data_IF_637069790912
#
_entry.id   IF_637069790912
#
_cell.length_a   1.000
_cell.length_b   1.000
_cell.length_c   1.000
_cell.angle_alpha   90.00
_cell.angle_beta   90.00
_cell.angle_gamma   90.00
#
_symmetry.space_group_name_H-M   'P 1'
#
loop_
_entity.id
_entity.type
_entity.pdbx_description
1 polymer ?
#
# COMPACT_ATOMS: atom_id res chain seq x y z
N UNK A 1 24.88 34.87 12.44
CA UNK A 1 23.24 34.92 13.34
C UNK A 1 21.94 34.80 12.33
N UNK A 2 21.53 33.61 11.70
CA UNK A 2 20.48 33.41 11.70
C UNK A 2 19.62 32.17 11.72
N UNK A 3 19.32 32.32 12.71
CA UNK A 3 18.07 31.31 13.32
C UNK A 3 16.88 31.09 12.42
N UNK A 4 16.96 29.85 11.49
CA UNK A 4 15.74 30.01 11.17
C UNK A 4 15.01 28.69 11.71
N UNK A 5 14.20 29.19 12.06
CA UNK A 5 13.01 28.36 12.98
C UNK A 5 12.21 27.27 12.06
N UNK A 6 12.35 26.65 11.46
CA UNK A 6 11.57 26.01 10.83
C UNK A 6 10.40 25.74 11.20
N UNK A 7 9.60 26.62 11.06
CA UNK A 7 7.92 25.88 11.31
C UNK A 7 7.47 25.21 9.71
N UNK A 8 7.31 23.43 10.28
CA UNK A 8 7.16 22.88 9.63
C UNK A 8 5.06 23.31 9.52
N UNK A 9 4.93 23.50 8.57
CA UNK A 9 3.50 24.10 7.82
C UNK A 9 3.15 22.64 7.67
N UNK A 10 2.01 22.11 8.71
CA UNK A 10 0.83 21.10 8.09
C UNK A 10 0.00 21.50 6.72
N UNK A 11 0.91 20.65 5.30
CA UNK A 11 0.39 20.71 4.83
C UNK A 11 -0.59 20.05 4.42
N UNK A 12 -1.35 19.33 4.86
CA UNK A 12 -2.55 18.61 4.85
C UNK A 12 -2.71 18.07 6.66
N UNK A 13 -4.19 18.30 6.55
CA UNK A 13 -5.19 17.82 7.90
C UNK A 13 -5.64 16.80 8.16
N UNK A 14 -5.68 15.36 7.56
CA UNK A 14 -5.59 14.46 7.42
C UNK A 14 -5.16 13.52 6.44
N UNK A 15 -4.59 12.19 7.08
CA UNK A 15 -3.97 11.06 5.39
C UNK A 15 -4.97 10.08 5.43
N UNK A 16 -5.13 9.57 4.52
CA UNK A 16 -5.87 8.28 3.96
C UNK A 16 -4.73 7.14 3.14
N UNK A 17 -4.49 5.96 3.86
CA UNK A 17 -3.61 5.46 3.12
C UNK A 17 -4.07 3.94 3.05
N UNK A 18 -4.30 3.91 1.45
CA UNK A 18 -5.17 2.24 0.58
C UNK A 18 -3.43 1.76 0.59
N UNK A 19 -4.03 0.42 1.16
CA UNK A 19 -3.09 -1.15 0.30
C UNK A 19 -1.44 -0.72 0.47
N UNK A 20 -0.98 0.17 0.55
CA UNK A 20 0.52 0.89 0.61
C UNK A 20 0.90 1.68 1.39
N UNK A 21 1.41 0.76 3.02
CA UNK A 21 1.93 1.70 3.78
C UNK A 21 3.61 2.18 3.71
N UNK A 22 3.88 2.79 4.40
CA UNK A 22 5.54 3.31 3.95
C UNK A 22 6.38 2.37 4.06
N UNK A 23 6.00 1.64 4.61
CA UNK A 23 7.16 0.38 5.10
C UNK A 23 7.38 -0.69 3.78
N UNK A 24 6.27 -1.01 2.90
CA UNK A 24 6.46 -1.95 1.76
C UNK A 24 7.62 -1.60 1.14
N UNK A 25 8.17 -3.02 0.83
CA UNK A 25 9.06 -3.04 -0.47
C UNK A 25 8.97 -2.47 -1.76
N UNK A 26 7.78 -2.46 -2.17
CA UNK A 26 7.82 -1.61 -3.25
C UNK A 26 7.87 -0.07 -2.80
N UNK A 27 7.40 0.54 -1.55
CA UNK A 27 7.98 2.57 -1.45
C UNK A 27 9.21 2.76 -1.16
N UNK A 28 9.48 2.03 -0.36
CA UNK A 28 11.07 1.85 -0.04
C UNK A 28 11.84 0.70 0.28
N UNK A 29 12.96 0.45 -0.46
CA UNK A 29 13.19 -0.78 0.54
C UNK A 29 14.96 -0.55 0.64
N UNK A 30 15.35 -0.72 1.64
CA UNK A 30 16.47 -1.13 2.61
C UNK A 30 17.42 -2.16 1.68
N UNK A 31 18.51 -1.53 1.15
CA UNK A 31 19.47 -2.81 0.41
C UNK A 31 19.55 -2.77 -0.71
N UNK A 32 17.85 -2.73 -1.84
CA UNK A 32 17.79 -2.47 -2.70
C UNK A 32 18.69 -1.10 -3.22
N UNK A 33 19.71 -1.81 -4.50
CA UNK A 33 20.46 -0.92 -4.80
C UNK A 33 20.40 0.01 -5.98
N UNK A 34 19.40 1.25 -5.80
CA UNK A 34 18.50 2.02 -7.21
C UNK A 34 20.20 2.43 -7.58
N UNK A 35 21.39 2.55 -7.13
CA UNK A 35 22.36 3.23 -7.21
C UNK A 35 23.49 2.08 -9.00
N UNK A 36 23.04 1.12 -8.51
CA UNK A 36 23.38 -0.20 -9.72
C UNK A 36 22.76 0.25 -11.17
N UNK A 37 21.05 0.13 -10.70
CA UNK A 37 20.35 0.50 -11.48
C UNK A 37 20.83 1.82 -12.13
N UNK A 38 20.68 2.86 -11.48
CA UNK A 38 21.33 4.46 -11.73
C UNK A 38 22.34 4.25 -12.86
N UNK A 39 23.50 3.62 -12.34
CA UNK A 39 24.92 3.11 -12.80
C UNK A 39 24.61 2.63 -14.48
N UNK A 40 23.72 1.58 -14.59
CA UNK A 40 23.89 0.54 -15.79
C UNK A 40 22.99 1.65 -16.45
N UNK A 41 22.12 2.41 -16.30
CA UNK A 41 20.87 2.96 -17.43
C UNK A 41 22.16 4.21 -17.42
N UNK A 42 22.74 4.76 -16.76
CA UNK A 42 23.58 5.97 -17.20
C UNK A 42 24.92 5.54 -18.12
N UNK A 43 25.57 4.30 -18.43
CA UNK A 43 26.38 4.01 -18.73
C UNK A 43 26.00 3.62 -20.26
N UNK A 44 24.69 2.73 -20.36
CA UNK A 44 24.29 2.71 -21.42
C UNK A 44 23.30 3.75 -22.69
N UNK A 45 22.75 4.60 -21.79
CA UNK A 45 22.29 5.91 -22.32
C UNK A 45 23.41 6.93 -22.66
N UNK A 46 23.93 7.35 -21.66
CA UNK A 46 25.02 8.51 -21.80
C UNK A 46 26.40 7.85 -21.74
N UNK A 47 26.56 6.84 -21.72
CA UNK A 47 28.19 6.79 -21.68
C UNK A 47 28.84 7.32 -20.50
N UNK A 48 28.07 7.10 -19.76
CA UNK A 48 28.78 7.76 -18.47
C UNK A 48 29.44 6.82 -17.81
N UNK A 49 30.87 7.08 -17.19
CA UNK A 49 31.45 5.78 -16.77
C UNK A 49 31.85 5.85 -15.62
N UNK A 50 32.49 4.77 -15.03
CA UNK A 50 32.01 4.10 -13.14
C UNK A 50 33.35 5.70 -13.20
N UNK A 51 34.30 6.03 -13.94
CA UNK A 51 35.56 7.13 -12.86
C UNK A 51 34.35 8.11 -12.96
N UNK A 52 33.72 8.94 -13.64
CA UNK A 52 32.42 10.34 -13.49
C UNK A 52 31.43 9.33 -12.52
N UNK A 53 31.17 8.40 -12.50
CA UNK A 53 30.32 7.94 -11.33
C UNK A 53 30.99 8.22 -9.46
N UNK A 54 31.78 7.61 -9.30
CA UNK A 54 32.76 7.64 -8.33
C UNK A 54 33.31 9.28 -8.18
N UNK A 55 33.46 10.09 -8.71
CA UNK A 55 33.80 11.92 -9.09
C UNK A 55 32.85 12.10 -8.33
N UNK A 56 31.40 11.26 -8.52
CA UNK A 56 30.46 12.36 -7.71
C UNK A 56 29.97 13.78 -8.80
N UNK A 57 30.54 14.21 -9.88
CA UNK A 57 30.06 15.20 -10.16
C UNK A 57 29.12 14.83 -11.82
N UNK A 58 27.84 14.75 -11.27
CA UNK A 58 26.70 14.45 -12.39
C UNK A 58 25.84 14.99 -12.81
N UNK A 59 26.68 16.36 -13.09
CA UNK A 59 26.06 17.69 -14.37
C UNK A 59 26.06 16.68 -15.41
N UNK A 60 27.24 16.18 -15.99
CA UNK A 60 27.30 16.19 -17.38
C UNK A 60 26.02 14.57 -17.80
N UNK A 61 26.11 14.00 -16.96
CA UNK A 61 24.87 12.79 -16.49
C UNK A 61 23.49 13.37 -16.72
N UNK A 62 23.49 14.49 -16.13
CA UNK A 62 21.85 15.28 -16.03
C UNK A 62 21.54 16.06 -17.11
N UNK A 63 22.97 17.06 -17.99
CA UNK A 63 22.57 17.47 -19.08
C UNK A 63 22.21 16.07 -20.34
N UNK A 64 22.78 15.21 -20.25
CA UNK A 64 22.18 13.62 -21.05
C UNK A 64 21.20 13.28 -21.18
N UNK A 65 20.69 13.14 -20.00
CA UNK A 65 19.40 12.68 -19.41
C UNK A 65 18.29 13.92 -20.12
N UNK A 66 18.66 14.89 -19.20
CA UNK A 66 17.80 15.83 -19.68
C UNK A 66 17.18 16.29 -21.64
N UNK A 67 18.15 16.01 -22.11
CA UNK A 67 18.15 16.11 -24.01
C UNK A 67 17.60 14.93 -24.05
N UNK A 68 17.53 13.86 -23.41
CA UNK A 68 17.44 12.24 -23.92
C UNK A 68 15.48 12.45 -24.59
N UNK A 69 15.60 11.65 -25.52
CA UNK A 69 14.13 11.07 -25.97
C UNK A 69 13.55 10.32 -24.52
N UNK A 70 12.75 10.41 -24.60
CA UNK A 70 11.67 9.66 -23.54
C UNK A 70 11.94 7.74 -24.22
N UNK A 71 11.69 7.75 -25.47
CA UNK A 71 11.28 6.94 -26.04
C UNK A 71 12.65 5.73 -26.22
N UNK A 72 13.93 6.42 -25.62
CA UNK A 72 15.10 5.45 -25.61
C UNK A 72 14.99 5.03 -24.08
N UNK A 73 14.88 5.44 -23.40
CA UNK A 73 14.98 5.08 -21.80
C UNK A 73 13.49 4.24 -21.23
N UNK A 74 12.48 4.30 -22.11
CA UNK A 74 11.60 3.39 -21.63
C UNK A 74 11.52 1.51 -21.79
N UNK A 75 12.26 1.32 -22.18
CA UNK A 75 13.02 0.03 -23.36
C UNK A 75 13.63 -0.37 -22.20
N UNK A 76 14.68 0.49 -21.37
CA UNK A 76 15.36 -0.34 -20.24
C UNK A 76 14.79 -0.08 -18.98
N UNK A 77 13.63 0.42 -18.66
CA UNK A 77 12.88 0.56 -17.26
C UNK A 77 11.73 -0.59 -17.66
N UNK A 78 11.46 -1.43 -18.57
CA UNK A 78 10.14 -1.80 -18.61
C UNK A 78 10.40 -3.67 -17.81
N UNK A 79 11.88 -3.85 -17.58
CA UNK A 79 11.64 -5.27 -17.20
C UNK A 79 12.81 -4.77 -15.93
N UNK A 80 12.54 -4.04 -15.25
CA UNK A 80 13.00 -3.76 -13.27
C UNK A 80 11.65 -4.38 -12.82
N UNK A 81 11.90 -5.36 -12.09
CA UNK A 81 11.21 -6.07 -11.42
C UNK A 81 10.38 -5.17 -10.14
N UNK A 82 11.00 -4.16 -9.67
CA UNK A 82 10.70 -3.55 -8.67
C UNK A 82 10.98 -1.86 -9.44
N UNK A 83 11.27 -1.56 -10.25
CA UNK A 83 11.21 -0.34 -10.79
C UNK A 83 12.01 0.94 -10.07
N UNK A 84 12.06 2.09 -9.87
CA UNK A 84 12.43 3.06 -9.51
C UNK A 84 11.82 3.66 -8.16
N UNK A 85 12.58 3.54 -6.91
CA UNK A 85 11.64 3.88 -5.85
C UNK A 85 12.20 5.32 -5.07
N UNK A 86 11.45 5.69 -4.05
CA UNK A 86 11.73 6.40 -3.23
C UNK A 86 13.06 6.12 -2.65
N UNK A 87 14.12 7.05 -2.46
CA UNK A 87 14.94 7.07 -1.90
C UNK A 87 15.77 7.92 -0.29
N UNK A 88 16.20 6.98 0.54
CA UNK A 88 16.33 8.61 1.45
C UNK A 88 17.72 9.26 1.01
N UNK A 89 17.02 10.41 0.73
CA UNK A 89 17.82 11.63 0.42
C UNK A 89 18.49 12.71 0.60
N UNK A 90 18.41 12.68 2.43
CA UNK A 90 18.64 13.30 3.70
C UNK A 90 18.02 15.08 3.41
N UNK A 91 16.60 14.93 2.53
CA UNK A 91 15.90 16.68 2.27
C UNK A 91 14.53 16.12 2.64
N UNK A 92 14.21 15.52 1.10
CA UNK A 92 12.45 15.06 1.07
C UNK A 92 11.54 13.87 2.05
N UNK A 93 13.40 12.71 1.45
CA UNK A 93 12.86 11.70 2.88
C UNK A 93 14.48 11.70 3.75
N UNK A 94 14.22 12.21 4.51
CA UNK A 94 15.79 12.68 5.64
C UNK A 94 16.11 11.05 6.27
N UNK A 95 15.27 9.98 6.24
CA UNK A 95 15.51 8.96 7.13
C UNK A 95 14.97 7.66 6.10
N UNK A 96 14.98 6.49 6.56
CA UNK A 96 14.24 5.89 6.75
C UNK A 96 12.81 6.09 7.80
N UNK A 97 11.47 5.36 7.17
CA UNK A 97 10.00 5.51 7.86
C UNK A 97 10.13 4.99 9.38
N UNK A 98 11.04 4.05 9.37
CA UNK A 98 11.21 3.44 11.13
C UNK A 98 11.58 4.42 12.02
N UNK A 99 12.88 5.04 11.75
CA UNK A 99 13.46 6.05 11.99
C UNK A 99 12.94 7.53 12.22
N UNK A 100 11.72 7.56 11.35
CA UNK A 100 11.24 9.06 11.59
C UNK A 100 9.81 8.55 12.35
N UNK A 101 9.18 7.40 12.69
CA UNK A 101 7.92 7.15 13.33
C UNK A 101 7.82 8.61 14.50
N UNK A 102 8.47 8.51 15.08
CA UNK A 102 8.46 10.21 16.32
C UNK A 102 8.05 11.32 15.61
N UNK A 103 8.85 11.62 14.38
CA UNK A 103 8.28 13.14 14.00
C UNK A 103 7.28 12.79 13.08
N UNK A 104 6.45 11.68 13.22
CA UNK A 104 4.89 11.56 12.51
C UNK A 104 4.38 12.29 13.03
N UNK A 105 3.63 13.98 12.24
CA UNK A 105 2.50 14.76 12.84
C UNK A 105 1.37 13.67 13.04
N UNK A 106 1.02 14.52 14.62
CA UNK A 106 -0.17 13.84 15.15
C UNK A 106 -1.92 14.17 14.40
N UNK A 107 -1.72 13.69 12.88
CA UNK A 107 -3.25 14.44 12.20
C UNK A 107 -4.48 12.95 12.17
N UNK A 108 -4.81 12.80 11.84
CA UNK A 108 -5.66 11.73 11.64
C UNK A 108 -5.57 11.03 11.04
N UNK A 109 -5.39 9.53 10.71
CA UNK A 109 -4.88 8.54 9.58
C UNK A 109 -6.16 7.90 9.24
N UNK A 110 -6.41 7.30 8.38
CA UNK A 110 -7.44 6.36 7.94
C UNK A 110 -6.43 5.61 7.19
N UNK A 111 -6.33 3.90 7.62
CA UNK A 111 -5.45 2.77 6.87
C UNK A 111 -6.36 1.81 6.25
N UNK A 112 -5.90 1.04 5.57
CA UNK A 112 -6.97 -0.13 4.85
C UNK A 112 -5.91 -0.89 4.50
N UNK A 113 -6.61 -1.91 3.94
CA UNK A 113 -5.99 -3.34 3.06
C UNK A 113 -7.12 -3.85 2.12
N UNK A 114 -7.02 -4.56 1.18
CA UNK A 114 -7.35 -5.72 0.88
C UNK A 114 -6.52 -6.98 1.04
N UNK A 115 -6.96 -8.29 0.44
CA UNK A 115 -6.47 -9.50 -0.20
C UNK A 115 -5.80 -9.13 -1.43
N UNK A 116 -4.93 -10.33 -2.15
CA UNK A 116 -4.27 -10.18 -3.20
C UNK A 116 -4.25 -11.38 -4.07
N UNK A 117 -4.43 -11.05 -5.67
CA UNK A 117 -4.02 -11.68 -6.44
C UNK A 117 -2.51 -12.11 -6.80
N UNK A 118 -1.86 -13.44 -6.83
CA UNK A 118 -0.39 -13.83 -6.67
C UNK A 118 0.45 -13.66 -7.55
N UNK A 119 1.29 -13.12 -7.69
CA UNK A 119 2.64 -13.07 -8.37
C UNK A 119 3.77 -14.07 -7.62
N UNK A 120 4.00 -14.72 -7.50
CA UNK A 120 4.74 -16.20 -6.20
C UNK A 120 6.23 -16.05 -6.44
N UNK A 121 6.74 -15.57 -5.15
CA UNK A 121 8.10 -16.23 -4.77
C UNK A 121 8.09 -17.38 -3.86
N UNK A 122 8.72 -18.62 -3.95
CA UNK A 122 8.61 -19.35 -2.94
C UNK A 122 8.84 -19.48 -1.89
N UNK A 123 9.87 -18.42 -1.51
CA UNK A 123 10.86 -18.23 0.00
C UNK A 123 8.93 -17.81 0.65
N UNK A 124 7.95 -17.21 0.09
CA UNK A 124 6.53 -16.93 0.82
C UNK A 124 6.33 -17.91 1.49
N UNK A 125 5.84 -18.11 0.59
CA UNK A 125 5.14 -20.05 0.45
C UNK A 125 5.61 -20.49 1.78
N UNK A 126 7.13 -20.67 1.87
CA UNK A 126 7.19 -21.70 2.60
C UNK A 126 7.56 -21.36 4.35
N UNK A 127 7.53 -20.13 4.62
CA UNK A 127 6.86 -19.36 5.86
C UNK A 127 5.48 -19.57 6.34
N UNK A 128 4.78 -19.43 5.47
CA UNK A 128 2.73 -19.70 5.89
C UNK A 128 2.22 -20.72 5.13
N UNK A 129 2.94 -21.42 4.69
CA UNK A 129 2.39 -23.15 4.70
C UNK A 129 2.48 -23.71 5.96
N UNK A 130 1.63 -24.46 6.18
CA UNK A 130 1.81 -25.32 7.65
C UNK A 130 2.58 -27.03 6.66
N UNK A 131 3.38 -27.25 7.45
CA UNK A 131 4.22 -28.54 6.90
C UNK A 131 3.30 -29.80 6.74
N UNK A 132 2.40 -29.72 6.94
CA UNK A 132 1.63 -31.15 7.28
C UNK A 132 0.42 -31.14 6.09
N UNK A 133 -0.02 -30.93 4.79
CA UNK A 133 -1.24 -31.60 4.03
C UNK A 133 -0.91 -31.96 2.58
N UNK A 134 -1.60 -32.22 2.24
CA UNK A 134 -2.07 -33.26 0.75
C UNK A 134 -1.82 -32.15 -0.63
N UNK A 135 -0.94 -32.24 -1.00
CA UNK A 135 0.27 -31.52 -1.90
C UNK A 135 -1.48 -31.48 -3.31
N UNK A 136 -2.10 -32.40 -3.23
CA UNK A 136 -3.37 -32.66 -4.32
C UNK A 136 -4.41 -31.18 -4.20
N UNK A 137 -4.33 -30.42 -2.77
CA UNK A 137 -5.35 -29.39 -2.92
C UNK A 137 -5.13 -28.41 -3.12
N UNK A 138 -5.00 -28.36 -4.61
CA UNK A 138 -4.64 -26.85 -5.52
C UNK A 138 -5.22 -25.89 -5.10
N UNK A 139 -6.48 -25.41 -4.21
CA UNK A 139 -7.04 -24.80 -4.02
C UNK A 139 -6.68 -24.30 -2.47
N UNK A 140 -6.39 -24.93 -1.82
CA UNK A 140 -5.89 -24.46 -0.58
C UNK A 140 -4.83 -24.13 -0.92
N UNK A 141 -3.75 -24.72 -1.57
CA UNK A 141 -2.20 -24.34 -1.86
C UNK A 141 -2.48 -22.73 -2.13
N UNK A 142 -3.49 -22.07 -3.14
CA UNK A 142 -3.39 -20.85 -3.77
C UNK A 142 -4.16 -20.27 -2.10
N UNK A 143 -4.85 -20.65 -1.53
CA UNK A 143 -5.32 -19.85 -0.76
C UNK A 143 -4.10 -19.21 0.00
N UNK A 144 -3.73 -20.44 0.98
CA UNK A 144 -2.32 -19.90 1.51
C UNK A 144 -1.06 -19.25 0.73
N UNK A 145 -0.81 -19.19 -0.39
CA UNK A 145 0.00 -18.32 -1.15
C UNK A 145 -0.56 -16.91 -1.26
N UNK A 146 -1.68 -16.87 -1.35
CA UNK A 146 -2.31 -15.52 -1.28
C UNK A 146 -2.25 -15.29 0.54
N UNK A 147 -2.37 -15.63 0.99
CA UNK A 147 -2.72 -15.16 2.08
C UNK A 147 -1.34 -15.04 2.77
N UNK A 148 -0.03 -15.50 2.33
CA UNK A 148 0.95 -15.50 2.92
C UNK A 148 1.72 -14.22 2.33
N UNK A 149 1.30 -13.74 0.71
CA UNK A 149 1.65 -12.81 -0.01
C UNK A 149 1.16 -11.17 0.66
N UNK A 150 -0.10 -11.37 0.49
CA UNK A 150 -0.68 -10.47 1.54
C UNK A 150 -0.39 -10.17 3.37
N UNK A 151 -0.10 -11.41 3.58
CA UNK A 151 0.98 -11.24 5.15
C UNK A 151 2.17 -10.40 4.95
N UNK A 152 3.20 -11.03 4.07
CA UNK A 152 4.33 -10.18 3.82
C UNK A 152 4.42 -9.07 3.16
N UNK A 153 3.88 -8.84 2.37
CA UNK A 153 3.76 -7.23 1.40
C UNK A 153 2.86 -6.23 2.04
N UNK A 154 1.51 -6.58 2.81
CA UNK A 154 0.25 -5.30 3.04
C UNK A 154 0.52 -5.46 4.49
N UNK A 155 0.06 -6.70 5.07
CA UNK A 155 -0.92 -6.54 6.27
C UNK A 155 -0.03 -6.06 7.44
N UNK A 156 0.75 -7.36 7.82
CA UNK A 156 2.02 -6.69 8.49
C UNK A 156 2.53 -5.52 8.32
N UNK A 157 2.90 -4.28 6.90
CA UNK A 157 3.18 -3.78 7.41
C UNK A 157 2.78 -2.79 7.47
N UNK A 158 1.16 -2.48 7.37
CA UNK A 158 0.11 -1.87 7.92
C UNK A 158 0.22 -1.86 9.41
N UNK A 159 0.09 -3.33 10.02
CA UNK A 159 -0.04 -3.68 11.40
C UNK A 159 1.31 -2.30 12.25
N UNK A 160 2.07 -2.78 11.07
CA UNK A 160 3.64 -1.77 11.80
C UNK A 160 3.12 -0.43 11.95
N UNK A 161 3.09 0.36 10.59
CA UNK A 161 2.44 1.24 10.58
C UNK A 161 1.31 2.24 11.27
N UNK A 162 0.08 1.00 11.99
CA UNK A 162 -0.39 1.34 12.70
C UNK A 162 0.87 1.96 14.30
N UNK A 163 1.03 0.52 14.54
CA UNK A 163 2.09 0.69 15.82
C UNK A 163 3.16 2.06 15.73
N UNK A 164 3.87 2.38 14.48
CA UNK A 164 3.99 3.64 14.56
C UNK A 164 3.90 4.89 15.16
N UNK A 165 2.31 4.90 14.54
CA UNK A 165 1.16 6.01 14.67
C UNK A 165 1.30 5.82 16.22
N UNK A 166 0.68 4.72 16.74
CA UNK A 166 0.51 4.64 18.08
C UNK A 166 1.33 5.05 19.17
N UNK A 167 2.59 4.57 19.03
CA UNK A 167 3.71 5.24 19.67
C UNK A 167 4.39 6.70 19.66
N UNK A 168 3.88 6.98 18.67
CA UNK A 168 4.11 8.93 18.34
C UNK A 168 2.93 9.35 19.10
N UNK A 169 1.89 8.60 20.24
CA UNK A 169 0.84 9.06 21.02
C UNK A 169 -0.07 9.35 19.76
N UNK A 170 -0.34 9.37 18.76
CA UNK A 170 -1.35 9.36 17.68
C UNK A 170 -2.63 8.65 18.53
N UNK A 171 -4.00 9.03 18.57
CA UNK A 171 -5.07 8.79 19.14
C UNK A 171 -6.38 8.79 18.01
N UNK A 172 -6.14 9.14 17.02
CA UNK A 172 -6.61 9.45 15.67
C UNK A 172 -6.10 8.58 14.13
N UNK A 173 -5.97 7.28 15.09
CA UNK A 173 -5.68 6.45 13.62
C UNK A 173 -7.41 5.46 13.33
N UNK A 174 -7.51 5.32 12.18
CA UNK A 174 -8.83 4.51 12.02
C UNK A 174 -8.00 3.38 11.19
N UNK A 175 -8.30 2.23 11.50
CA UNK A 175 -7.84 0.56 10.75
C UNK A 175 -9.26 0.03 10.40
N UNK A 176 -9.60 -0.27 9.04
CA UNK A 176 -10.06 -0.92 8.74
C UNK A 176 -10.06 -2.17 7.55
N UNK A 177 -10.92 -3.12 7.56
CA UNK A 177 -10.49 -4.34 6.55
C UNK A 177 -11.78 -4.72 5.58
N UNK A 178 -11.27 -4.53 4.32
CA UNK A 178 -12.30 -4.96 3.30
C UNK A 178 -12.39 -6.10 3.00
N UNK A 179 -13.56 -6.86 3.04
CA UNK A 179 -13.88 -8.49 3.10
C UNK A 179 -15.21 -8.97 2.00
N UNK A 180 -15.59 -7.73 1.44
CA UNK A 180 -16.73 -7.94 0.80
C UNK A 180 -16.23 -8.91 -0.49
N UNK A 181 -17.05 -9.74 -1.15
CA UNK A 181 -16.68 -10.57 -2.34
C UNK A 181 -17.59 -10.08 -3.85
N UNK A 182 -17.16 -9.11 -4.27
CA UNK A 182 -17.70 -9.06 -5.39
C UNK A 182 -17.11 -9.67 -6.63
N UNK A 183 -18.52 -9.55 -7.63
CA UNK A 183 -17.39 -9.94 -8.85
C UNK A 183 -17.19 -8.67 -10.23
N UNK A 184 -16.99 -7.56 -9.07
CA UNK A 184 -17.08 -5.94 -9.50
C UNK A 184 -15.51 -5.98 -10.09
N UNK A 185 -15.05 -6.06 -11.16
CA UNK A 185 -13.65 -5.79 -11.69
C UNK A 185 -12.81 -6.94 -12.20
N UNK A 186 -13.38 -7.64 -11.64
CA UNK A 186 -12.86 -9.35 -12.54
C UNK A 186 -12.27 -9.32 -13.82
N UNK A 187 -11.67 -10.10 -13.69
CA UNK A 187 -10.74 -10.37 -14.73
C UNK A 187 -10.96 -12.31 -15.15
N UNK A 188 -10.66 -12.75 -13.78
CA UNK A 188 -10.06 -14.02 -13.88
C UNK A 188 -10.62 -14.53 -12.81
N UNK A 189 -10.90 -15.62 -12.49
CA UNK A 189 -11.83 -16.44 -11.56
C UNK A 189 -11.35 -18.22 -11.45
N UNK A 190 -10.68 -17.50 -9.59
CA UNK A 190 -10.58 -19.55 -9.53
C UNK A 190 -11.53 -20.32 -8.96
N UNK A 191 -12.31 -20.84 -9.65
CA UNK A 191 -13.80 -21.70 -9.51
C UNK A 191 -13.58 -22.76 -8.25
N UNK A 192 -14.10 -21.63 -7.42
CA UNK A 192 -14.46 -21.86 -5.78
C UNK A 192 -13.61 -21.29 -4.72
N UNK A 193 -13.56 -20.31 -5.15
CA UNK A 193 -13.33 -19.26 -4.29
C UNK A 193 -13.15 -17.61 -4.72
N UNK A 194 -13.28 -16.97 -3.88
CA UNK A 194 -14.02 -15.57 -4.52
C UNK A 194 -13.20 -14.85 -3.80
N UNK A 195 -12.16 -14.38 -3.53
CA UNK A 195 -11.69 -13.17 -2.47
C UNK A 195 -11.65 -11.86 -2.86
N UNK A 196 -11.09 -11.15 -2.12
CA UNK A 196 -11.17 -9.82 -2.46
C UNK A 196 -9.85 -9.65 -3.31
N UNK A 197 -10.11 -8.73 -3.96
CA UNK A 197 -8.43 -8.25 -4.39
C UNK A 197 -8.41 -7.17 -4.21
N UNK A 198 -6.81 -6.37 -4.39
CA UNK A 198 -6.35 -5.39 -4.49
C UNK A 198 -6.75 -3.92 -5.02
N UNK A 199 -7.36 -3.03 -4.79
CA UNK A 199 -8.07 -1.87 -5.15
C UNK A 199 -8.89 -2.17 -5.49
N UNK A 200 -9.59 -3.54 -4.99
CA UNK A 200 -11.14 -3.50 -5.59
C UNK A 200 -12.40 -2.72 -4.45
N UNK A 201 -11.89 -2.30 -3.58
CA UNK A 201 -12.51 -1.06 -2.37
C UNK A 201 -12.48 0.12 -3.56
N UNK A 202 -11.75 0.40 -4.38
CA UNK A 202 -11.48 1.50 -5.37
C UNK A 202 -12.81 2.04 -6.35
N UNK A 203 -13.45 0.36 -6.24
CA UNK A 203 -14.79 0.90 -7.47
C UNK A 203 -15.63 1.46 -6.51
N UNK A 204 -15.56 1.49 -5.63
CA UNK A 204 -16.85 2.23 -4.58
C UNK A 204 -16.63 3.27 -4.35
N UNK A 205 -15.24 4.01 -4.37
CA UNK A 205 -15.03 4.96 -4.06
C UNK A 205 -15.01 5.88 -4.69
N UNK A 206 -14.59 5.54 -6.32
CA UNK A 206 -14.49 6.27 -7.24
C UNK A 206 -15.22 6.54 -8.19
N UNK A 207 -16.06 5.30 -8.00
CA UNK A 207 -17.35 4.79 -9.12
C UNK A 207 -16.98 5.29 -10.53
N UNK A 208 -15.93 4.26 -11.46
CA UNK A 208 -15.22 4.74 -12.28
C UNK A 208 -16.93 4.40 -13.78
N UNK A 209 -17.32 5.39 -14.20
CA UNK A 209 -18.40 4.68 -15.35
C UNK A 209 -18.14 3.96 -15.86
N UNK A 210 -17.03 3.52 -16.60
CA UNK A 210 -16.63 2.69 -17.67
C UNK A 210 -16.91 0.83 -16.52
N UNK A 211 -16.64 1.02 -15.75
CA UNK A 211 -16.58 -0.32 -15.07
C UNK A 211 -17.85 -1.13 -14.27
N UNK A 212 -18.84 0.17 -13.90
CA UNK A 212 -20.19 0.29 -13.64
C UNK A 212 -20.85 0.11 -14.52
N UNK A 213 -21.12 0.97 -15.43
CA UNK A 213 -21.79 0.35 -16.43
C UNK A 213 -21.88 -1.17 -16.96
N UNK A 214 -20.55 -1.60 -17.17
CA UNK A 214 -19.58 -2.50 -17.85
C UNK A 214 -20.65 -3.60 -17.09
N UNK A 215 -20.25 -3.82 -15.68
CA UNK A 215 -20.57 -4.77 -14.73
C UNK A 215 -22.32 -4.93 -14.55
N UNK A 216 -22.55 -3.62 -14.27
CA UNK A 216 -24.27 -3.47 -14.54
C UNK A 216 -24.72 -4.41 -15.75
N UNK A 217 -24.83 -4.21 -16.96
CA UNK A 217 -24.79 -4.72 -18.19
C UNK A 217 -24.41 -6.01 -17.83
N UNK A 218 -23.17 -7.11 -17.46
CA UNK A 218 -23.21 -8.22 -17.18
C UNK A 218 -23.99 -8.61 -15.85
N UNK A 219 -24.67 -8.18 -14.89
CA UNK A 219 -25.81 -8.83 -14.31
C UNK A 219 -24.46 -9.08 -12.63
N UNK A 220 -23.69 -8.58 -12.58
CA UNK A 220 -22.46 -8.64 -11.58
C UNK A 220 -22.68 -7.83 -10.55
N UNK A 221 -23.52 -6.90 -10.43
CA UNK A 221 -23.82 -5.81 -9.38
C UNK A 221 -25.08 -6.52 -8.55
N UNK A 222 -24.81 -6.21 -7.07
CA UNK A 222 -25.80 -6.49 -6.42
C UNK A 222 -26.27 -5.56 -5.37
N UNK A 223 -27.24 -5.30 -4.67
CA UNK A 223 -27.70 -4.63 -4.09
C UNK A 223 -26.51 -4.07 -2.72
N UNK A 224 -25.66 -5.29 -2.23
CA UNK A 224 -24.97 -4.86 -1.12
C UNK A 224 -24.02 -4.42 -2.05
N UNK A 225 -23.67 -3.69 -3.06
CA UNK A 225 -22.90 -3.55 -4.20
C UNK A 225 -23.00 -1.95 -3.66
N UNK A 226 -24.08 -1.86 -4.19
CA UNK A 226 -24.77 0.13 -4.01
C UNK A 226 -24.58 0.24 -2.31
N UNK A 227 -25.00 -0.65 -1.32
CA UNK A 227 -24.79 -0.25 0.45
C UNK A 227 -23.14 0.27 0.16
N UNK A 228 -22.44 -0.73 -0.44
CA UNK A 228 -20.98 0.01 -0.48
C UNK A 228 -20.72 0.88 -0.55
N UNK A 229 -21.18 1.31 -1.66
CA UNK A 229 -21.65 3.13 -2.24
C UNK A 229 -21.63 3.92 -1.72
N UNK A 230 -22.44 3.64 -0.78
CA UNK A 230 -22.85 4.59 0.13
C UNK A 230 -22.09 4.45 1.68
N UNK A 231 -21.51 3.40 1.45
CA UNK A 231 -20.76 3.17 3.16
C UNK A 231 -19.02 3.97 2.75
N UNK A 232 -18.50 3.67 1.63
CA UNK A 232 -17.64 4.50 1.21
C UNK A 232 -17.35 5.94 1.25
N UNK A 233 -18.38 6.43 0.58
CA UNK A 233 -18.74 7.91 0.45
C UNK A 233 -18.73 8.87 1.69
N UNK A 234 -19.64 8.18 2.47
CA UNK A 234 -19.81 8.34 4.13
C UNK A 234 -18.81 8.69 4.56
N UNK A 235 -17.99 7.29 4.68
CA UNK A 235 -17.07 7.34 5.32
C UNK A 235 -15.54 8.32 5.10
N UNK A 236 -15.49 8.04 3.48
CA UNK A 236 -14.39 9.16 3.32
C UNK A 236 -14.55 10.77 3.12
N UNK A 237 -15.71 10.66 2.93
CA UNK A 237 -16.61 12.27 3.37
C UNK A 237 -16.43 12.55 4.58
N UNK A 238 -16.76 12.57 5.53
CA UNK A 238 -16.67 12.46 6.85
C UNK A 238 -15.64 12.74 7.54
N UNK A 239 -14.49 11.73 6.93
CA UNK A 239 -13.65 11.68 7.21
C UNK A 239 -12.35 13.04 6.76
N UNK A 240 -12.45 13.36 5.51
CA UNK A 240 -11.96 14.72 4.91
C UNK A 240 -12.48 15.87 6.04
N UNK A 241 -14.02 15.83 6.08
CA UNK A 241 -14.88 16.70 6.85
C UNK A 241 -14.14 16.76 8.39
N UNK A 242 -14.17 15.75 8.79
CA UNK A 242 -14.58 16.00 10.20
C UNK A 242 -12.91 15.33 10.82
N UNK A 243 -12.03 14.35 10.33
CA UNK A 243 -10.96 14.10 10.44
C UNK A 243 -11.68 12.62 11.07
N UNK A 244 -13.10 11.83 11.01
CA UNK A 244 -13.60 11.15 11.29
C UNK A 244 -14.44 10.23 10.90
N UNK A 245 -14.21 8.73 10.20
CA UNK A 245 -14.60 8.30 9.52
C UNK A 245 -16.62 7.90 10.04
N UNK A 246 -16.60 8.17 11.15
CA UNK A 246 -17.99 7.61 11.73
C UNK A 246 -18.20 9.07 12.55
N UNK A 247 -18.97 10.19 12.40
CA UNK A 247 -19.18 11.09 12.98
C UNK A 247 -19.93 10.57 14.49
N UNK A 248 -20.99 9.28 14.09
CA UNK A 248 -21.82 8.84 14.93
C UNK A 248 -21.30 7.73 16.04
N UNK A 249 -19.96 7.29 15.73
CA UNK A 249 -19.07 6.62 16.61
C UNK A 249 -19.19 4.67 16.79
N UNK A 250 -19.70 4.88 15.10
CA UNK A 250 -20.21 3.40 14.72
C UNK A 250 -18.32 2.91 15.06
N UNK A 251 -17.56 3.77 13.90
CA UNK A 251 -16.33 3.39 14.06
C UNK A 251 -15.19 4.33 14.82
N UNK A 252 -14.57 3.53 15.25
CA UNK A 252 -13.88 4.20 16.52
C UNK A 252 -12.72 3.87 16.10
N UNK A 253 -11.71 5.11 16.54
CA UNK A 253 -9.99 4.67 16.29
C UNK A 253 -9.47 3.82 17.31
N UNK A 254 -8.36 2.97 16.54
CA UNK A 254 -7.93 1.90 16.92
C UNK A 254 -6.71 2.80 18.13
N UNK A 255 -6.99 2.69 19.47
CA UNK A 255 -6.60 2.94 20.27
C UNK A 255 -4.93 2.09 21.43
N UNK A 256 -5.20 0.52 20.72
CA UNK A 256 -4.95 -0.10 21.76
C UNK A 256 -3.68 -1.04 20.03
N UNK A 257 -1.86 -1.07 20.43
CA UNK A 257 -1.53 -1.55 19.43
C UNK A 257 -1.83 -2.94 19.76
N UNK A 258 -1.70 -3.62 20.74
CA UNK A 258 -1.41 -4.98 21.28
C UNK A 258 -3.11 -6.15 20.79
N UNK A 259 -4.27 -4.75 20.90
CA UNK A 259 -5.68 -5.19 19.69
C UNK A 259 -5.58 -5.26 18.27
N UNK A 260 -5.11 -3.82 18.25
CA UNK A 260 -5.69 -3.55 16.49
C UNK A 260 -6.61 -3.58 16.68
N UNK A 261 -7.63 -2.76 17.08
CA UNK A 261 -9.47 -2.76 16.58
C UNK A 261 -9.50 -2.11 15.45
N UNK A 262 -10.25 -2.96 14.54
CA UNK A 262 -10.26 -2.19 13.09
C UNK A 262 -11.89 -2.31 12.90
N UNK A 263 -12.33 -1.57 11.68
CA UNK A 263 -13.96 -1.82 11.34
C UNK A 263 -13.57 -2.74 10.59
N UNK A 264 -14.48 -3.31 10.11
CA UNK A 264 -14.70 -4.50 8.99
C UNK A 264 -16.01 -3.93 8.28
N UNK A 265 -15.20 -3.74 6.80
CA UNK A 265 -16.54 -3.60 5.58
C UNK A 265 -16.79 -5.23 5.14
N UNK A 266 -17.31 -5.40 4.91
CA UNK A 266 -18.17 -6.77 4.07
C UNK A 266 -19.60 -7.18 3.99
N UNK A 267 -19.50 -8.58 3.99
CA UNK A 267 -20.86 -9.22 4.64
C UNK A 267 -21.00 -8.91 6.07
N UNK A 268 -20.57 -8.46 6.75
CA UNK A 268 -20.69 -8.02 7.96
C UNK A 268 -20.08 -6.69 8.34
N UNK A 269 -20.49 -5.87 8.78
CA UNK A 269 -20.09 -4.12 9.09
C UNK A 269 -19.81 -3.99 10.75
N UNK A 270 -18.95 -3.30 11.22
CA UNK A 270 -18.93 -3.09 12.74
C UNK A 270 -17.09 -3.57 12.78
N UNK A 271 -16.67 -2.93 14.32
CA UNK A 271 -15.80 -2.52 14.75
C UNK A 271 -15.50 -4.38 15.04
N UNK A 272 -14.22 -5.13 15.06
CA UNK A 272 -13.55 -6.06 14.99
C UNK A 272 -12.13 -5.71 16.13
N UNK A 273 -11.47 -6.77 16.57
CA UNK A 273 -10.71 -6.83 17.27
C UNK A 273 -9.61 -7.98 16.67
N UNK A 274 -8.17 -7.99 17.04
CA UNK A 274 -7.12 -8.83 16.33
C UNK A 274 -7.30 -8.74 15.05
N UNK A 275 -6.90 -7.27 14.59
CA UNK A 275 -6.56 -6.77 13.37
C UNK A 275 -5.46 -8.14 12.64
N UNK A 276 -5.70 -8.97 11.85
CA UNK A 276 -4.82 -10.01 10.68
C UNK A 276 -3.57 -10.33 12.37
N UNK A 277 -3.75 -10.87 12.97
CA UNK A 277 -2.55 -11.62 14.27
C UNK A 277 -1.86 -12.43 14.01
N UNK A 278 -1.94 -13.24 12.93
CA UNK A 278 -1.13 -13.80 12.41
C UNK A 278 -0.03 -13.25 11.21
N UNK A 279 -0.15 -11.63 10.74
CA UNK A 279 1.24 -11.37 10.16
C UNK A 279 1.51 -10.13 10.70
N UNK A 280 1.39 -10.26 12.24
CA UNK A 280 1.84 -9.68 13.15
C UNK A 280 3.76 -9.74 13.72
N UNK A 281 4.58 -9.30 13.32
CA UNK A 281 5.77 -9.80 13.79
C UNK A 281 6.68 -8.77 13.64
#
# INVERSE_FOLDING_TARGET
>A
MFRRTSHIRMCAHGHICQDFPTGTCDVTCRGYNDEILSMNHSQTLCNFTSDMWNDGDFKTLKDCLQDMDLLKFLPLDNNLNWGWKITVDGYFLPDYPENLKQKRPNIPILLDLVQLQPNISDIIVNIYASHYRNDSDHLYWLKSVVDAFTGAAFTAFTARDVDFYLESNNTNVYLYEYTWQTRLGYSLYPGGWDPTFHGQESFYIWLSTELWNTTTLNFTVTPTDYELIDIFGEAWSNFVKFGNPSPDGKWRPTINKDIKEYYEIGVTQGMRHGYRLVDQW
#
